data_IF_297718964353
#
_entry.id   IF_297718964353
#
_cell.length_a   1.000
_cell.length_b   1.000
_cell.length_c   1.000
_cell.angle_alpha   90.00
_cell.angle_beta   90.00
_cell.angle_gamma   90.00
#
_symmetry.space_group_name_H-M   'P 1'
#
loop_
_entity.id
_entity.type
_entity.pdbx_description
1 polymer ?
#
# COMPACT_ATOMS: atom_id res chain seq x y z
N UNK A 1 -12.36 12.25 25.68
CA UNK A 1 -11.65 11.69 25.38
C UNK A 1 -10.19 11.88 24.43
N UNK A 2 -9.40 11.74 24.60
CA UNK A 2 -8.58 11.62 23.19
C UNK A 2 -8.90 11.02 21.86
N UNK A 3 -9.38 11.37 21.03
CA UNK A 3 -9.91 10.42 19.67
C UNK A 3 -8.47 10.00 19.09
N UNK A 4 -8.60 8.86 19.18
CA UNK A 4 -7.07 8.05 18.09
C UNK A 4 -7.50 7.66 16.86
N UNK A 5 -7.32 8.56 15.78
CA UNK A 5 -7.36 8.57 14.54
C UNK A 5 -6.17 7.62 13.58
N UNK A 6 -5.69 6.73 14.51
CA UNK A 6 -4.74 6.17 14.10
C UNK A 6 -4.38 4.69 14.73
N UNK A 7 -4.42 3.57 14.32
CA UNK A 7 -4.55 2.64 15.11
C UNK A 7 -3.85 1.07 14.36
N UNK A 8 -3.61 0.56 15.33
CA UNK A 8 -3.03 -0.96 14.62
C UNK A 8 -3.93 -1.50 13.80
N UNK A 9 -3.73 -2.32 12.76
CA UNK A 9 -4.24 -3.06 12.15
C UNK A 9 -4.00 -4.93 11.88
N UNK A 10 -4.73 -5.71 11.39
CA UNK A 10 -4.50 -6.91 11.06
C UNK A 10 -3.44 -6.86 10.12
N UNK A 11 -2.73 -6.89 9.88
CA UNK A 11 -1.39 -6.93 8.65
C UNK A 11 -1.26 -8.46 8.25
N UNK A 12 -1.29 -8.50 6.79
CA UNK A 12 -1.06 -9.52 6.22
C UNK A 12 0.35 -9.55 4.92
N UNK A 13 1.37 -10.18 5.36
CA UNK A 13 2.71 -10.37 5.07
C UNK A 13 2.60 -11.50 3.79
N UNK A 14 3.31 -11.88 2.77
CA UNK A 14 3.41 -13.01 1.90
C UNK A 14 4.46 -13.74 2.27
N UNK A 15 4.44 -15.08 2.56
CA UNK A 15 5.64 -16.31 3.02
C UNK A 15 5.79 -16.31 1.75
N UNK A 16 7.69 -17.01 2.09
CA UNK A 16 8.37 -17.61 1.01
C UNK A 16 8.09 -17.34 0.00
N UNK A 17 7.97 -15.99 -0.97
CA UNK A 17 8.51 -15.57 -1.87
C UNK A 17 9.36 -14.33 -2.15
N UNK A 18 9.48 -14.07 -3.69
CA UNK A 18 10.67 -12.85 -3.73
C UNK A 18 9.82 -11.88 -3.39
N UNK A 19 9.96 -10.79 -2.07
CA UNK A 19 9.76 -9.75 -1.95
C UNK A 19 9.58 -8.66 -2.87
N UNK A 20 10.95 -8.72 -3.66
CA UNK A 20 11.30 -7.95 -5.09
C UNK A 20 10.14 -8.18 -6.38
N UNK A 21 9.85 -9.00 -6.31
CA UNK A 21 8.69 -9.23 -7.06
C UNK A 21 7.38 -9.26 -6.79
N UNK A 22 7.11 -9.71 -5.34
CA UNK A 22 6.06 -9.20 -5.37
C UNK A 22 5.58 -8.12 -4.78
N UNK A 23 6.50 -6.78 -4.54
CA UNK A 23 6.07 -5.48 -4.53
C UNK A 23 6.14 -4.58 -5.24
N UNK A 24 5.05 -4.26 -6.26
CA UNK A 24 4.74 -3.58 -7.43
C UNK A 24 3.78 -2.57 -6.86
N UNK A 25 4.35 -1.02 -7.90
CA UNK A 25 4.00 0.49 -7.48
C UNK A 25 2.83 0.56 -7.11
N UNK A 26 2.21 1.41 -6.94
CA UNK A 26 0.89 1.90 -6.86
C UNK A 26 -0.09 1.98 -8.06
N UNK A 27 -1.22 1.41 -8.83
CA UNK A 27 -1.97 0.80 -9.69
C UNK A 27 -2.33 2.69 -10.20
N UNK A 28 -2.29 3.47 -9.60
CA UNK A 28 -2.41 4.78 -10.30
C UNK A 28 -1.08 5.60 -10.77
N UNK A 29 0.10 4.59 -10.67
CA UNK A 29 1.28 5.17 -11.13
C UNK A 29 1.57 4.76 -12.68
N UNK A 30 2.23 5.42 -13.52
CA UNK A 30 2.93 5.08 -14.89
C UNK A 30 1.45 5.06 -15.83
N UNK A 31 0.55 5.86 -15.47
CA UNK A 31 -0.50 5.32 -16.03
C UNK A 31 -0.69 5.87 -17.72
N UNK A 32 0.02 6.63 -18.12
CA UNK A 32 0.35 6.68 -19.79
C UNK A 32 1.91 5.98 -20.34
N UNK A 33 2.25 5.13 -19.57
CA UNK A 33 3.78 4.24 -19.56
C UNK A 33 3.34 2.92 -19.88
N UNK A 34 2.75 2.76 -20.86
CA UNK A 34 2.88 0.97 -21.22
C UNK A 34 4.13 0.02 -21.37
N UNK A 35 4.99 0.62 -21.55
CA UNK A 35 6.34 -0.40 -21.48
C UNK A 35 6.91 -0.39 -19.73
N UNK A 36 6.53 0.14 -19.13
CA UNK A 36 6.95 -0.15 -17.32
C UNK A 36 5.98 -1.24 -17.33
N UNK A 37 4.52 -0.79 -17.08
CA UNK A 37 3.95 -2.44 -17.34
C UNK A 37 4.14 -3.69 -17.64
N UNK A 38 4.53 -3.48 -18.91
CA UNK A 38 5.47 -4.45 -19.63
C UNK A 38 6.72 -5.40 -18.86
N UNK A 39 7.78 -4.49 -18.51
CA UNK A 39 8.70 -4.84 -18.20
C UNK A 39 8.14 -5.12 -16.62
N UNK A 40 7.49 -4.69 -15.99
CA UNK A 40 7.16 -5.13 -14.63
C UNK A 40 6.98 -6.84 -14.40
N UNK A 41 5.72 -7.11 -15.55
CA UNK A 41 5.30 -8.31 -16.11
C UNK A 41 6.33 -8.87 -16.46
N UNK A 42 6.96 -8.76 -17.04
CA UNK A 42 8.18 -9.56 -17.94
C UNK A 42 9.53 -10.09 -16.59
N UNK A 43 9.47 -8.70 -15.45
CA UNK A 43 10.23 -9.22 -14.44
C UNK A 43 9.61 -10.18 -13.40
N UNK A 44 8.21 -9.84 -13.09
CA UNK A 44 7.55 -10.78 -12.06
C UNK A 44 7.38 -12.55 -13.11
N UNK A 45 7.10 -12.24 -14.10
CA UNK A 45 7.06 -13.96 -14.72
C UNK A 45 5.61 -14.56 -13.78
N UNK A 46 5.94 -15.47 -13.76
CA UNK A 46 5.01 -16.49 -12.82
C UNK A 46 5.14 -16.17 -11.16
N UNK A 47 6.35 -15.60 -10.91
CA UNK A 47 6.12 -15.64 -9.09
C UNK A 47 4.87 -14.76 -8.61
N UNK A 48 4.57 -15.21 -7.48
CA UNK A 48 3.19 -14.53 -6.84
C UNK A 48 3.81 -12.90 -6.65
N UNK A 49 3.02 -11.79 -6.88
CA UNK A 49 3.15 -10.77 -6.94
C UNK A 49 1.83 -9.77 -6.79
N UNK A 50 1.71 -8.73 -6.01
CA UNK A 50 0.71 -7.36 -6.49
C UNK A 50 0.19 -7.24 -7.32
N UNK A 51 1.14 -6.82 -8.80
CA UNK A 51 0.63 -6.83 -10.08
C UNK A 51 -0.20 -7.69 -10.27
N UNK A 52 -0.98 -9.26 -9.69
CA UNK A 52 -1.69 -10.07 -10.03
C UNK A 52 -2.86 -9.45 -9.13
N UNK A 53 -3.21 -8.69 -8.19
CA UNK A 53 -4.00 -8.51 -7.22
C UNK A 53 -4.24 -6.95 -6.75
N UNK A 54 -3.48 -6.46 -7.76
CA UNK A 54 -4.05 -4.87 -8.37
C UNK A 54 -4.28 -4.69 -9.77
N UNK A 55 -5.12 -3.48 -9.61
CA UNK A 55 -5.65 -3.06 -11.46
C UNK A 55 -5.09 -1.89 -11.52
N UNK A 56 -3.84 -2.28 -12.27
CA UNK A 56 -3.08 -0.95 -12.88
C UNK A 56 -4.59 0.12 -14.01
N UNK A 57 -4.15 1.70 -13.74
CA UNK A 57 -5.05 2.29 -13.82
C UNK A 57 -5.16 2.51 -15.80
N UNK A 58 -3.96 1.94 -15.71
CA UNK A 58 -3.70 1.90 -17.66
C UNK A 58 -4.79 1.09 -18.43
N UNK A 59 -5.60 -0.06 -17.60
CA UNK A 59 -6.40 -1.07 -18.50
C UNK A 59 -8.01 -0.48 -17.78
N UNK A 60 -8.11 0.95 -17.55
CA UNK A 60 -9.30 1.47 -17.26
C UNK A 60 -10.87 1.23 -17.94
N UNK A 61 -9.91 1.95 -19.80
CA UNK A 61 -10.48 1.76 -21.25
C UNK A 61 -10.44 0.92 -21.75
N UNK A 62 -10.47 -0.89 -21.35
CA UNK A 62 -9.90 -1.62 -22.08
C UNK A 62 -11.57 -2.45 -21.86
N UNK A 63 -11.62 -3.16 -22.82
CA UNK A 63 -12.86 -4.01 -22.77
C UNK A 63 -12.63 -4.95 -21.97
N UNK A 64 -11.89 -5.37 -21.31
CA UNK A 64 -11.77 -6.43 -20.57
C UNK A 64 -11.44 -6.48 -19.24
N UNK A 65 -11.80 -5.15 -19.10
CA UNK A 65 -11.66 -4.74 -17.50
C UNK A 65 -12.04 -5.47 -16.35
N UNK A 66 -13.72 -5.89 -16.49
CA UNK A 66 -14.60 -6.60 -15.79
C UNK A 66 -13.61 -8.25 -15.70
N UNK A 67 -13.41 -8.79 -16.40
CA UNK A 67 -12.49 -10.24 -16.48
C UNK A 67 -11.24 -9.63 -15.91
N UNK A 68 -10.35 -9.04 -15.66
CA UNK A 68 -9.52 -8.92 -14.71
C UNK A 68 -9.75 -8.44 -13.30
N UNK A 69 -11.17 -7.92 -13.27
CA UNK A 69 -11.13 -7.61 -11.81
C UNK A 69 -11.71 -8.74 -11.25
N UNK A 70 -12.25 -9.66 -11.94
CA UNK A 70 -12.94 -11.30 -11.40
C UNK A 70 -11.69 -11.82 -10.92
N UNK A 71 -10.81 -12.32 -12.21
CA UNK A 71 -8.97 -12.62 -11.44
C UNK A 71 -8.35 -11.96 -10.58
N UNK A 72 -8.45 -10.78 -10.51
CA UNK A 72 -7.58 -10.12 -9.42
C UNK A 72 -8.56 -10.58 -8.05
N UNK A 73 -9.82 -10.99 -7.92
CA UNK A 73 -10.56 -11.68 -6.68
C UNK A 73 -10.15 -12.49 -6.20
N UNK A 74 -10.17 -13.68 -7.64
CA UNK A 74 -9.54 -15.12 -7.20
C UNK A 74 -8.15 -15.18 -7.33
N UNK A 75 -7.59 -14.57 -7.58
CA UNK A 75 -5.82 -14.52 -7.41
C UNK A 75 -5.77 -14.11 -5.66
N UNK A 76 -6.60 -13.08 -4.95
CA UNK A 76 -6.52 -12.48 -3.85
C UNK A 76 -6.70 -13.82 -3.13
N UNK A 77 -7.83 -14.65 -3.43
CA UNK A 77 -8.51 -15.80 -2.12
C UNK A 77 -7.36 -16.65 -2.26
N UNK A 78 -6.63 -16.88 -3.25
CA UNK A 78 -5.45 -17.85 -3.69
C UNK A 78 -4.01 -17.09 -2.46
N UNK A 79 -3.77 -16.05 -2.66
CA UNK A 79 -2.50 -15.74 -1.92
C UNK A 79 -2.76 -15.62 -0.55
N UNK A 80 -3.88 -15.44 -0.04
CA UNK A 80 -4.38 -15.37 1.24
C UNK A 80 -4.15 -16.32 2.13
N UNK A 81 -4.30 -17.30 1.52
CA UNK A 81 -4.00 -18.82 1.62
C UNK A 81 -2.52 -19.11 2.16
N UNK A 82 -1.71 -17.77 1.81
CA UNK A 82 -0.60 -18.40 2.13
C UNK A 82 0.12 -17.22 2.92
N UNK A 83 -0.94 -16.19 3.54
CA UNK A 83 -0.45 -14.89 3.37
C UNK A 83 -0.02 -14.86 5.40
N UNK A 84 0.60 -15.10 6.25
CA UNK A 84 1.50 -14.61 7.31
C UNK A 84 0.39 -13.44 7.69
N UNK A 85 -0.45 -13.51 9.03
CA UNK A 85 -1.63 -12.52 9.63
C UNK A 85 -0.86 -12.07 11.11
N UNK A 86 -0.44 -10.73 10.81
CA UNK A 86 0.07 -10.01 12.15
C UNK A 86 -0.97 -9.47 12.89
N UNK A 87 -1.82 -9.64 13.46
CA UNK A 87 -2.85 -9.58 14.43
C UNK A 87 -2.56 -7.96 15.12
N UNK A 88 -3.27 -6.86 15.49
CA UNK A 88 -2.92 -5.88 16.19
C UNK A 88 -2.25 -5.53 15.92
N UNK A 89 -1.31 -5.38 14.71
CA UNK A 89 -0.05 -4.86 14.63
C UNK A 89 -0.14 -3.39 13.90
N UNK A 90 1.33 -2.58 13.88
CA UNK A 90 1.83 -1.68 12.65
C UNK A 90 3.21 -2.31 12.29
N UNK A 91 3.36 -1.64 11.53
CA UNK A 91 4.71 -1.58 10.46
C UNK A 91 5.67 -0.21 10.60
N UNK A 92 6.49 -0.44 11.00
CA UNK A 92 7.63 0.95 10.95
C UNK A 92 7.83 0.62 9.27
N UNK A 93 7.86 1.53 8.76
CA UNK A 93 8.52 1.60 7.49
C UNK A 93 9.85 2.34 6.99
N UNK A 94 10.80 1.99 6.43
CA UNK A 94 11.98 2.58 6.17
C UNK A 94 12.11 2.70 4.75
N UNK A 95 11.97 3.66 3.73
CA UNK A 95 11.87 3.47 2.33
C UNK A 95 13.28 4.69 1.63
N UNK A 96 14.55 3.95 1.05
CA UNK A 96 15.52 5.21 0.77
C UNK A 96 15.37 4.56 -1.06
N UNK A 97 15.11 5.88 -1.28
CA UNK A 97 15.14 6.36 -2.57
C UNK A 97 16.37 6.08 -3.48
N UNK A 98 16.15 5.91 -4.55
CA UNK A 98 18.01 5.94 -5.43
C UNK A 98 18.54 7.19 -5.49
N UNK A 99 17.61 8.40 -5.11
CA UNK A 99 18.81 9.93 -4.70
C UNK A 99 19.04 9.65 -3.34
N UNK A 100 18.96 8.46 -2.61
CA UNK A 100 19.24 8.33 -0.88
C UNK A 100 18.81 8.78 -0.43
N UNK A 101 17.83 9.74 -0.62
CA UNK A 101 16.62 10.43 0.54
C UNK A 101 16.23 9.03 0.97
N UNK A 102 15.62 9.03 2.41
CA UNK A 102 14.71 8.29 3.17
C UNK A 102 13.69 9.31 3.57
N UNK A 103 12.40 8.22 3.48
CA UNK A 103 11.29 8.12 3.89
C UNK A 103 10.68 7.30 4.98
N UNK A 104 9.96 7.58 6.42
CA UNK A 104 9.62 6.77 7.30
C UNK A 104 8.12 6.88 7.18
N UNK A 105 7.77 6.42 7.72
CA UNK A 105 6.17 5.54 7.62
C UNK A 105 5.55 4.82 8.88
N UNK A 106 4.41 4.65 8.92
CA UNK A 106 3.93 3.91 10.15
C UNK A 106 2.61 3.07 9.41
N UNK A 107 2.73 1.62 8.95
CA UNK A 107 1.17 1.05 8.24
C UNK A 107 0.67 0.69 9.32
N UNK A 108 -0.96 1.09 9.77
CA UNK A 108 -1.45 0.82 10.81
C UNK A 108 -3.24 1.40 9.93
N UNK A 109 -4.17 1.40 10.30
CA UNK A 109 -5.62 1.77 10.56
C UNK A 109 -6.07 3.16 10.43
N UNK A 110 -6.51 3.34 9.96
CA UNK A 110 -7.28 5.35 10.04
C UNK A 110 -8.59 4.89 10.36
N UNK A 111 -8.98 5.73 11.08
CA UNK A 111 -10.92 5.09 12.07
C UNK A 111 -11.50 6.30 10.95
N UNK A 112 -11.95 6.01 10.21
CA UNK A 112 -12.96 7.10 9.49
C UNK A 112 -13.83 7.55 10.38
N UNK A 113 -14.37 7.39 11.47
CA UNK A 113 -15.34 8.02 12.12
C UNK A 113 -14.47 9.33 12.82
N UNK A 114 -13.04 9.33 12.44
CA UNK A 114 -12.24 10.78 12.95
C UNK A 114 -12.14 11.78 11.46
N UNK A 115 -12.74 11.31 10.35
CA UNK A 115 -12.45 11.91 9.14
C UNK A 115 -13.85 13.09 8.84
N UNK A 116 -13.14 14.01 8.81
CA UNK A 116 -14.22 15.00 8.17
C UNK A 116 -13.82 16.31 7.05
N UNK A 117 -14.07 15.92 6.20
CA UNK A 117 -13.35 16.82 4.93
C UNK A 117 -14.21 18.66 4.69
N UNK A 118 -15.41 18.92 5.95
CA UNK A 118 -15.80 19.90 5.77
C UNK A 118 -15.13 20.90 5.85
N UNK A 119 -15.18 22.37 5.00
CA UNK A 119 -14.77 23.41 5.31
C UNK A 119 -15.00 23.56 6.81
N UNK A 120 -13.83 24.29 7.50
CA UNK A 120 -13.55 24.50 8.68
C UNK A 120 -13.61 23.34 9.31
N UNK A 121 -13.47 22.11 9.68
CA UNK A 121 -13.62 21.02 10.43
C UNK A 121 -11.87 20.76 10.79
N UNK A 122 -12.33 20.56 12.40
CA UNK A 122 -11.09 20.72 13.27
C UNK A 122 -10.66 18.97 13.43
N UNK A 123 -11.30 18.17 12.43
CA UNK A 123 -11.08 17.03 12.04
C UNK A 123 -9.02 16.45 12.12
N UNK A 124 -8.64 15.27 12.65
CA UNK A 124 -7.88 15.17 12.85
C UNK A 124 -6.96 14.47 11.28
N UNK A 125 -7.92 13.76 10.71
CA UNK A 125 -7.48 13.20 9.53
C UNK A 125 -8.47 14.51 8.42
N UNK A 126 -7.45 14.77 7.28
CA UNK A 126 -8.29 15.87 5.85
C UNK A 126 -7.77 15.51 5.32
N UNK A 127 -8.99 15.92 4.05
CA UNK A 127 -9.01 15.90 2.71
C UNK A 127 -7.56 16.76 2.03
N UNK A 128 -6.62 16.35 1.48
CA UNK A 128 -5.14 17.11 0.98
C UNK A 128 -6.31 16.85 -1.07
N UNK A 129 -6.71 16.50 -1.57
CA UNK A 129 -6.85 16.32 -2.66
C UNK A 129 -8.51 16.04 -3.18
N UNK A 130 -9.46 16.63 -3.90
CA UNK A 130 -10.36 15.82 -4.35
C UNK A 130 -10.12 14.50 -5.34
N UNK A 131 -10.93 13.62 -5.45
CA UNK A 131 -11.20 12.08 -6.08
C UNK A 131 -11.22 12.42 -7.45
N UNK A 132 -11.00 11.84 -8.50
CA UNK A 132 -11.28 11.47 -9.82
C UNK A 132 -12.51 10.59 -9.54
N UNK A 133 -13.97 10.97 -9.98
CA UNK A 133 -14.85 10.25 -9.93
C UNK A 133 -14.51 8.77 -10.83
N UNK A 134 -14.39 8.70 -11.74
CA UNK A 134 -14.41 7.92 -12.70
C UNK A 134 -13.97 6.92 -12.84
N UNK A 135 -12.35 7.00 -11.50
CA UNK A 135 -11.58 5.85 -10.90
C UNK A 135 -12.39 4.86 -9.91
N UNK A 136 -13.45 5.87 -9.28
CA UNK A 136 -14.47 4.96 -8.03
C UNK A 136 -14.75 3.49 -8.40
N UNK A 137 -15.21 3.49 -9.23
CA UNK A 137 -16.28 2.58 -9.84
C UNK A 137 -15.69 0.89 -9.45
N UNK A 138 -14.79 1.24 -10.46
CA UNK A 138 -13.93 -0.25 -10.52
C UNK A 138 -13.06 -0.18 -9.26
N UNK A 139 -12.70 0.47 -8.43
CA UNK A 139 -12.15 0.11 -7.34
C UNK A 139 -12.79 -0.31 -6.25
N UNK A 140 -13.96 0.00 -6.48
CA UNK A 140 -15.29 -0.29 -5.26
C UNK A 140 -15.93 -1.90 -5.77
N UNK A 141 -15.48 -1.78 -6.96
CA UNK A 141 -15.90 -3.41 -7.48
C UNK A 141 -14.92 -4.52 -6.86
N UNK A 142 -13.76 -4.00 -7.56
CA UNK A 142 -12.48 -4.91 -6.81
C UNK A 142 -12.74 -5.19 -5.24
N UNK A 143 -13.24 -4.07 -4.14
CA UNK A 143 -13.19 -4.36 -2.70
C UNK A 143 -14.49 -4.92 -1.96
N UNK A 144 -15.15 -4.88 -2.98
CA UNK A 144 -17.12 -5.61 -2.78
C UNK A 144 -16.57 -7.26 -2.32
N UNK A 145 -15.54 -7.78 -3.05
CA UNK A 145 -15.56 -9.00 -2.85
C UNK A 145 -14.06 -9.51 -2.42
N UNK A 146 -13.24 -8.39 -2.19
CA UNK A 146 -11.60 -8.53 -1.58
C UNK A 146 -11.45 -9.10 -0.22
N UNK A 147 -10.92 -10.32 -0.07
CA UNK A 147 -10.27 -10.70 1.44
C UNK A 147 -9.22 -9.83 1.88
N UNK A 148 -8.50 -8.84 0.83
CA UNK A 148 -8.05 -7.37 1.36
C UNK A 148 -7.43 -6.33 1.57
N UNK A 149 -7.00 -5.14 1.69
CA UNK A 149 -6.57 -3.95 1.33
C UNK A 149 -6.05 -3.59 0.55
N UNK A 150 -5.53 -3.78 -0.37
CA UNK A 150 -4.75 -2.87 -1.95
C UNK A 150 -4.88 -1.87 -2.51
N UNK A 151 -4.63 -1.05 -3.22
CA UNK A 151 -2.85 -0.67 -2.48
C UNK A 151 -3.77 0.16 -1.14
N UNK A 152 -2.34 0.83 0.16
CA UNK A 152 -2.79 1.47 1.31
C UNK A 152 -2.59 2.85 0.69
N UNK A 153 -3.50 3.82 1.38
CA UNK A 153 -3.60 5.19 1.42
C UNK A 153 -2.64 5.48 1.89
N UNK A 154 -1.59 6.55 1.10
CA UNK A 154 -0.59 7.07 1.78
C UNK A 154 -1.21 8.67 2.28
N UNK A 155 -1.23 8.40 3.95
CA UNK A 155 -1.31 10.15 4.74
C UNK A 155 -0.07 10.80 4.88
N UNK A 156 -0.04 12.12 4.76
CA UNK A 156 0.99 12.73 5.30
C UNK A 156 0.70 13.40 6.96
N UNK A 157 1.66 13.31 7.89
CA UNK A 157 1.38 13.44 9.08
C UNK A 157 2.32 15.07 9.04
N UNK A 158 1.42 15.69 9.71
CA UNK A 158 1.59 17.25 9.93
C UNK A 158 2.42 17.26 11.49
N UNK A 159 3.60 16.94 11.38
CA UNK A 159 4.54 17.24 12.64
C UNK A 159 5.99 17.70 12.38
N UNK A 160 5.73 18.83 12.53
CA UNK A 160 7.38 19.69 12.04
C UNK A 160 8.12 19.49 13.48
N UNK A 161 8.07 19.26 14.40
CA UNK A 161 8.47 18.85 15.77
C UNK A 161 9.18 17.52 15.93
N UNK A 162 8.76 16.34 14.91
CA UNK A 162 9.43 15.03 14.31
C UNK A 162 8.95 14.17 16.03
N UNK A 163 7.47 14.28 16.46
CA UNK A 163 7.52 14.07 17.85
C UNK A 163 6.70 12.74 17.39
N UNK A 164 6.53 12.11 16.26
CA UNK A 164 5.61 11.17 16.27
C UNK A 164 6.25 9.36 15.29
N UNK A 165 6.50 9.40 14.38
CA UNK A 165 7.41 8.46 13.91
C UNK A 165 8.87 8.33 13.88
N UNK A 166 9.52 9.75 13.92
CA UNK A 166 11.02 9.72 14.04
C UNK A 166 11.41 8.95 15.70
N UNK A 167 10.96 9.33 16.59
CA UNK A 167 10.91 8.35 17.90
C UNK A 167 10.41 6.94 18.40
N UNK A 168 9.81 6.50 17.17
CA UNK A 168 9.47 5.08 16.60
C UNK A 168 10.80 4.33 16.10
N UNK A 169 11.21 5.22 15.06
CA UNK A 169 12.39 5.11 14.15
C UNK A 169 13.97 5.09 15.16
N UNK A 170 14.14 6.00 16.43
CA UNK A 170 15.18 5.73 16.56
C UNK A 170 15.12 4.47 17.39
N UNK A 171 14.23 3.72 17.84
CA UNK A 171 13.96 3.11 18.49
C UNK A 171 13.97 1.41 17.88
N UNK A 172 14.23 1.67 16.29
CA UNK A 172 13.93 0.21 15.42
C UNK A 172 14.61 -0.49 15.63
N UNK A 173 16.41 -0.71 16.24
CA UNK A 173 17.12 -1.54 16.72
C UNK A 173 16.22 -2.61 17.68
N UNK A 174 15.34 -2.02 18.52
CA UNK A 174 14.72 -3.06 19.30
C UNK A 174 13.61 -3.79 18.17
N UNK A 175 13.27 -3.67 17.27
CA UNK A 175 12.33 -4.06 16.66
C UNK A 175 12.51 -5.52 15.95
N UNK A 176 12.00 -6.79 15.36
CA UNK A 176 11.67 -7.65 14.43
C UNK A 176 11.99 -7.00 13.45
N UNK A 177 12.78 -6.83 12.35
CA UNK A 177 13.18 -6.78 10.80
C UNK A 177 12.11 -7.72 10.18
N UNK A 178 11.18 -7.93 9.44
CA UNK A 178 9.99 -8.17 9.17
C UNK A 178 10.96 -8.76 7.26
N UNK A 179 11.16 -7.52 6.54
CA UNK A 179 11.87 -7.43 5.49
C UNK A 179 12.44 -6.17 4.91
N UNK A 180 13.46 -6.68 4.27
CA UNK A 180 14.92 -5.57 3.88
C UNK A 180 14.96 -6.74 2.62
N UNK A 181 14.78 -5.66 1.27
CA UNK A 181 14.54 -5.77 -0.06
C UNK A 181 14.69 -4.41 -1.12
N UNK A 182 15.11 -4.61 -2.59
CA UNK A 182 15.46 -3.36 -3.23
C UNK A 182 13.93 -3.89 -3.95
N UNK A 183 13.17 -2.56 -4.24
CA UNK A 183 11.99 -2.39 -4.94
C UNK A 183 12.72 -2.73 -6.37
N UNK A 184 11.83 -3.15 -7.57
CA UNK A 184 11.73 -3.15 -8.60
C UNK A 184 12.05 -1.75 -9.41
N UNK A 185 12.26 -1.67 -10.87
CA UNK A 185 12.82 -0.63 -11.49
C UNK A 185 13.18 0.74 -10.80
N UNK A 186 14.47 0.28 -10.09
CA UNK A 186 14.66 1.46 -9.36
C UNK A 186 14.13 2.30 -8.48
N UNK A 187 13.31 1.52 -7.79
CA UNK A 187 12.15 2.04 -6.89
C UNK A 187 12.87 2.16 -5.50
N UNK A 188 14.00 1.75 -5.47
CA UNK A 188 15.10 2.19 -4.05
C UNK A 188 14.91 0.59 -3.21
N UNK A 189 15.43 1.08 -2.20
CA UNK A 189 14.98 0.37 -1.01
C UNK A 189 14.41 0.30 -0.22
N UNK A 190 13.72 -0.70 1.12
CA UNK A 190 12.80 -0.84 1.91
C UNK A 190 12.99 -1.57 2.95
N UNK A 191 12.90 -1.38 4.24
CA UNK A 191 12.65 -2.50 5.05
C UNK A 191 11.41 -2.15 6.13
N UNK A 192 11.14 -2.85 6.37
CA UNK A 192 9.65 -2.86 7.25
C UNK A 192 10.48 -3.75 9.10
N UNK A 193 9.72 -3.30 10.41
CA UNK A 193 9.96 -3.28 11.14
C UNK A 193 8.49 -3.27 12.20
N UNK A 194 8.36 -4.68 13.21
CA UNK A 194 7.75 -5.01 13.73
C UNK A 194 7.61 -4.91 15.05
#
# INVERSE_FOLDING_TARGET
MNKKCFIPADIMLPQNCDMSKWSVVACDQYTSQPEYWREVSEYVGDAPSTLNITFPEIFLDKDDKDCRIEQINKTMYKYEKSMKVYKNAMILVERTLSNGKKRLGIVGAADLEAYDFSVGSDSLIRATEGTVLDRIPPRVKIRENAPMELPHIMLLADDPQKTVIEPVYDKRDSFTCIYDFELMQGGGHIKGYL
#
